data_IF_283771416120
#
_entry.id   IF_283771416120
#
_cell.length_a   1.000
_cell.length_b   1.000
_cell.length_c   1.000
_cell.angle_alpha   90.00
_cell.angle_beta   90.00
_cell.angle_gamma   90.00
#
_symmetry.space_group_name_H-M   'P 1'
#
loop_
_entity.id
_entity.type
_entity.pdbx_description
1 polymer ?
#
# COMPACT_ATOMS: atom_id res chain seq x y z
N UNK A 1 -9.86 36.91 -23.20
CA UNK A 1 -9.48 35.39 -22.82
C UNK A 1 -8.65 35.17 -21.56
N UNK A 2 -9.10 34.91 -20.45
CA UNK A 2 -8.76 35.17 -18.88
C UNK A 2 -7.57 34.17 -18.83
N UNK A 3 -6.57 34.66 -18.10
CA UNK A 3 -5.43 33.98 -18.02
C UNK A 3 -5.88 32.74 -17.09
N UNK A 4 -4.99 31.69 -17.26
CA UNK A 4 -5.37 30.60 -16.01
C UNK A 4 -4.84 30.66 -15.08
N UNK A 5 -5.22 30.75 -14.33
CA UNK A 5 -4.67 30.32 -12.47
C UNK A 5 -3.29 29.72 -12.75
N UNK A 6 -2.28 30.31 -12.31
CA UNK A 6 -1.04 29.42 -12.40
C UNK A 6 -0.51 29.27 -10.41
N UNK A 7 -1.33 27.69 -10.69
CA UNK A 7 -0.42 27.56 -9.10
C UNK A 7 1.03 27.98 -8.48
N UNK A 8 0.96 28.37 -7.75
CA UNK A 8 2.70 28.99 -7.02
C UNK A 8 3.30 27.74 -6.78
N UNK A 9 4.65 27.48 -7.19
CA UNK A 9 5.10 26.23 -6.60
C UNK A 9 5.29 26.33 -5.64
N UNK A 10 6.38 27.56 -4.75
CA UNK A 10 6.63 27.48 -3.23
C UNK A 10 5.20 27.56 -2.57
N UNK A 11 4.30 28.13 -2.68
CA UNK A 11 2.95 28.28 -2.24
C UNK A 11 2.60 26.60 -1.85
N UNK A 12 2.91 26.14 -3.26
CA UNK A 12 2.48 24.48 -2.96
C UNK A 12 3.28 23.91 -1.87
N UNK A 13 4.16 23.47 -2.30
CA UNK A 13 5.53 23.04 -1.47
C UNK A 13 4.61 23.25 0.20
N UNK A 14 4.73 24.50 0.26
CA UNK A 14 4.09 24.97 1.90
C UNK A 14 3.08 24.51 2.55
N UNK A 15 1.96 24.40 1.38
CA UNK A 15 0.64 24.07 1.49
C UNK A 15 0.44 22.12 1.77
N UNK A 16 1.07 21.76 1.34
CA UNK A 16 1.84 20.28 1.10
C UNK A 16 2.48 19.81 2.64
N UNK A 17 3.43 20.48 2.84
CA UNK A 17 3.96 20.25 3.80
C UNK A 17 2.98 20.92 4.98
N UNK A 18 2.09 21.50 5.21
CA UNK A 18 1.38 21.57 6.39
C UNK A 18 0.63 20.64 6.03
N UNK A 19 0.24 20.14 5.68
CA UNK A 19 -0.88 18.54 5.36
C UNK A 19 -2.12 18.87 4.93
N UNK A 20 -1.84 19.83 4.55
CA UNK A 20 -3.50 20.00 3.28
C UNK A 20 -3.96 19.19 2.47
N UNK A 21 -4.71 19.01 2.81
CA UNK A 21 -5.90 17.84 1.83
C UNK A 21 -5.86 18.23 0.34
N UNK A 22 -5.75 17.56 -0.91
CA UNK A 22 -6.04 18.09 -2.36
C UNK A 22 -7.01 19.09 -2.52
N UNK A 23 -8.33 19.00 -1.96
CA UNK A 23 -9.29 19.86 -2.08
C UNK A 23 -9.52 20.92 -1.41
N UNK A 24 -8.36 21.34 0.16
CA UNK A 24 -8.45 22.69 0.80
C UNK A 24 -7.06 23.24 -0.13
N UNK A 25 -6.28 22.25 -0.82
CA UNK A 25 -5.54 23.58 -1.94
C UNK A 25 -5.82 23.99 -3.35
N UNK A 26 -6.84 22.88 -3.59
CA UNK A 26 -7.42 23.04 -5.06
C UNK A 26 -8.47 24.50 -4.69
N UNK A 27 -9.22 24.66 -3.06
CA UNK A 27 -10.24 25.61 -3.02
C UNK A 27 -8.48 27.17 -2.54
N UNK A 28 -7.92 26.91 -2.21
CA UNK A 28 -6.93 28.03 -1.94
C UNK A 28 -6.20 28.82 -3.13
N UNK A 29 -6.55 27.38 -4.27
CA UNK A 29 -5.89 28.25 -5.37
C UNK A 29 -6.70 28.79 -6.65
N UNK A 30 -8.19 28.62 -6.33
CA UNK A 30 -9.26 28.61 -7.29
C UNK A 30 -9.12 27.48 -8.33
N UNK A 31 -8.54 26.53 -8.51
CA UNK A 31 -8.45 25.25 -9.56
C UNK A 31 -8.97 24.23 -9.04
N UNK A 32 -9.01 23.29 -10.18
CA UNK A 32 -9.44 21.92 -9.68
C UNK A 32 -8.50 20.68 -8.88
N UNK A 33 -9.31 19.63 -8.17
CA UNK A 33 -8.50 18.80 -7.70
C UNK A 33 -7.33 18.27 -8.39
N UNK A 34 -7.58 17.62 -10.10
CA UNK A 34 -6.94 17.40 -10.97
C UNK A 34 -5.65 18.38 -11.18
N UNK A 35 -5.75 19.40 -11.22
CA UNK A 35 -4.68 20.64 -11.34
C UNK A 35 -4.20 20.44 -10.21
N UNK A 36 -4.53 20.31 -9.18
CA UNK A 36 -2.93 20.22 -7.83
C UNK A 36 -2.61 19.25 -7.84
N UNK A 37 -2.92 18.32 -8.22
CA UNK A 37 -2.54 16.68 -8.79
C UNK A 37 -1.55 16.90 -9.64
N UNK A 38 -1.78 17.49 -10.90
CA UNK A 38 -0.47 17.68 -11.96
C UNK A 38 0.14 18.44 -11.49
N UNK A 39 0.32 19.87 -10.86
CA UNK A 39 1.08 20.75 -10.09
C UNK A 39 2.34 19.77 -8.99
N UNK A 40 1.44 19.19 -8.49
CA UNK A 40 2.38 18.01 -7.36
C UNK A 40 3.16 17.56 -8.15
N UNK A 41 2.68 16.36 -9.03
CA UNK A 41 3.92 16.03 -10.06
C UNK A 41 4.94 16.58 -10.56
N UNK A 42 4.37 17.86 -11.37
CA UNK A 42 5.39 18.92 -11.62
C UNK A 42 6.17 19.42 -10.88
N UNK A 43 5.88 19.66 -9.97
CA UNK A 43 6.84 20.12 -8.73
C UNK A 43 7.71 18.71 -8.08
N UNK A 44 7.33 17.86 -8.52
CA UNK A 44 7.92 16.89 -7.41
C UNK A 44 7.64 16.15 -6.25
N UNK A 45 6.19 16.83 -5.46
CA UNK A 45 6.06 16.96 -4.62
C UNK A 45 4.80 16.14 -4.36
N UNK A 46 4.50 14.89 -5.45
CA UNK A 46 3.86 13.73 -5.10
C UNK A 46 4.44 12.84 -4.65
N UNK A 47 3.56 12.34 -2.78
CA UNK A 47 4.28 11.12 -3.05
C UNK A 47 4.55 10.10 -3.91
N UNK A 48 5.48 9.06 -3.86
CA UNK A 48 5.48 7.89 -5.09
C UNK A 48 4.71 7.21 -4.51
N UNK A 49 4.11 6.65 -6.07
CA UNK A 49 3.14 5.62 -5.27
C UNK A 49 3.89 4.14 -4.45
N UNK A 50 3.26 3.49 -4.12
CA UNK A 50 3.79 2.24 -3.05
C UNK A 50 3.70 1.17 -4.88
N UNK A 51 4.71 0.66 -4.54
CA UNK A 51 4.68 -0.55 -5.52
C UNK A 51 4.37 -2.25 -4.71
N UNK A 52 3.45 -2.92 -5.13
CA UNK A 52 3.10 -4.18 -4.26
C UNK A 52 2.81 -4.80 -5.01
N UNK A 53 4.28 -4.50 -6.40
CA UNK A 53 4.09 -5.80 -7.06
C UNK A 53 4.95 -7.71 -6.04
N UNK A 54 6.03 -6.79 -5.07
CA UNK A 54 6.79 -7.96 -4.59
C UNK A 54 5.80 -8.83 -3.41
N UNK A 55 4.53 -8.27 -2.91
CA UNK A 55 3.92 -8.51 -2.28
C UNK A 55 2.23 -9.47 -2.89
N UNK A 56 2.17 -8.96 -4.48
CA UNK A 56 1.25 -9.13 -5.03
C UNK A 56 1.89 -9.75 -6.73
N UNK A 57 2.20 -10.42 -6.79
CA UNK A 57 2.93 -10.97 -8.36
C UNK A 57 1.92 -11.38 -8.95
N UNK A 58 0.51 -11.29 -8.86
CA UNK A 58 -0.08 -12.10 -9.76
C UNK A 58 -0.91 -11.27 -10.66
N UNK A 59 -1.15 -10.74 -11.77
CA UNK A 59 -2.22 -9.84 -12.42
C UNK A 59 -3.49 -10.11 -11.97
N UNK A 60 -4.49 -9.94 -10.55
CA UNK A 60 -5.63 -9.54 -10.50
C UNK A 60 -6.47 -9.40 -11.13
N UNK A 61 -7.50 -10.38 -11.36
CA UNK A 61 -8.69 -10.00 -11.92
C UNK A 61 -9.55 -8.68 -10.77
N UNK A 62 -10.04 -7.84 -11.42
CA UNK A 62 -10.72 -6.94 -11.19
C UNK A 62 -11.50 -7.14 -9.96
N UNK A 63 -12.91 -8.34 -9.90
CA UNK A 63 -13.48 -8.70 -8.56
C UNK A 63 -12.55 -9.30 -7.62
N UNK A 64 -11.15 -9.47 -7.87
CA UNK A 64 -10.42 -9.77 -6.88
C UNK A 64 -9.58 -9.09 -6.19
N UNK A 65 -9.62 -7.85 -6.40
CA UNK A 65 -8.45 -6.55 -6.22
C UNK A 65 -9.06 -6.11 -5.25
N UNK A 66 -9.90 -6.01 -4.11
CA UNK A 66 -10.40 -5.57 -3.15
C UNK A 66 -10.96 -7.40 -2.33
N UNK A 67 -10.55 -8.47 -2.53
CA UNK A 67 -10.63 -9.36 -1.44
C UNK A 67 -10.10 -9.11 -0.10
N UNK A 68 -10.28 -10.17 0.84
CA UNK A 68 -9.65 -9.98 1.79
C UNK A 68 -7.97 -10.49 1.68
N UNK A 69 -7.51 -11.72 1.19
CA UNK A 69 -5.96 -11.75 0.41
C UNK A 69 -5.67 -10.53 0.44
N UNK A 70 -5.90 -9.68 -0.95
CA UNK A 70 -5.48 -8.66 -1.97
C UNK A 70 -5.31 -7.62 -0.50
N UNK A 71 -6.12 -7.68 0.00
CA UNK A 71 -6.18 -6.12 0.69
C UNK A 71 -5.14 -6.25 1.84
N UNK A 72 -5.20 -7.58 2.66
CA UNK A 72 -4.10 -7.48 3.69
C UNK A 72 -2.72 -7.86 3.21
N UNK A 73 -2.34 -8.41 1.68
CA UNK A 73 -1.21 -8.58 1.39
C UNK A 73 -0.73 -6.93 1.43
N UNK A 74 -1.66 -6.42 0.21
CA UNK A 74 -1.21 -4.46 0.28
C UNK A 74 -0.71 -3.77 1.77
N UNK A 75 -1.89 -4.33 2.78
CA UNK A 75 -1.09 -4.27 4.35
C UNK A 75 -0.33 -3.65 4.70
N UNK A 76 0.47 -5.22 4.54
CA UNK A 76 1.41 -5.46 4.96
C UNK A 76 2.82 -5.36 4.11
N UNK A 77 2.69 -4.96 2.56
CA UNK A 77 3.51 -4.38 1.60
C UNK A 77 3.34 -3.05 2.06
N UNK A 78 2.77 -2.34 2.45
CA UNK A 78 2.63 -1.33 3.13
C UNK A 78 3.82 -0.26 4.37
N UNK A 79 3.51 -1.29 5.12
CA UNK A 79 4.00 -1.39 6.43
C UNK A 79 5.25 -1.64 6.07
N UNK A 80 5.58 -2.75 5.42
CA UNK A 80 6.75 -3.67 4.88
C UNK A 80 7.77 -1.99 4.19
N UNK A 81 7.35 -1.21 3.26
CA UNK A 81 7.86 0.04 2.72
C UNK A 81 7.49 1.52 3.94
N UNK A 82 7.38 1.02 4.95
CA UNK A 82 7.40 2.32 6.08
C UNK A 82 6.51 3.19 6.43
N UNK A 83 5.21 2.62 5.38
CA UNK A 83 3.94 3.47 5.69
C UNK A 83 3.52 3.15 6.77
N UNK A 84 2.79 4.18 7.64
CA UNK A 84 1.47 4.18 8.37
C UNK A 84 0.48 3.20 7.52
N UNK A 85 -0.59 2.38 8.34
CA UNK A 85 -2.02 2.40 8.08
C UNK A 85 -3.03 2.46 9.00
N UNK A 86 -3.76 2.38 9.13
CA UNK A 86 -4.86 1.89 10.38
C UNK A 86 -4.45 0.59 11.40
N UNK A 87 -4.81 0.71 12.60
CA UNK A 87 -4.20 -0.43 13.31
C UNK A 87 -5.28 -1.72 13.30
N UNK A 88 -6.42 -1.34 13.29
CA UNK A 88 -7.31 -2.68 12.74
C UNK A 88 -7.14 -3.36 11.60
N UNK A 89 -6.74 -2.31 10.73
CA UNK A 89 -6.19 -2.84 9.50
C UNK A 89 -5.34 -3.70 9.38
N UNK A 90 -4.13 -3.22 9.98
CA UNK A 90 -2.88 -3.95 10.40
C UNK A 90 -3.12 -5.26 10.86
N UNK A 91 -3.46 -5.21 12.09
CA UNK A 91 -3.94 -6.36 12.83
C UNK A 91 -4.77 -7.61 12.27
N UNK A 92 -5.72 -7.17 11.28
CA UNK A 92 -6.46 -7.91 10.60
C UNK A 92 -5.16 -8.62 9.62
N UNK A 93 -4.42 -7.93 9.06
CA UNK A 93 -3.57 -8.41 8.07
C UNK A 93 -2.37 -9.46 8.53
N UNK A 94 -2.15 -9.05 9.84
CA UNK A 94 -1.11 -9.96 10.49
C UNK A 94 -1.60 -11.35 10.88
N UNK A 95 -2.26 -11.03 11.99
CA UNK A 95 -3.45 -12.09 12.54
C UNK A 95 -3.97 -13.23 10.81
N UNK A 96 -4.32 -12.63 9.95
CA UNK A 96 -4.28 -13.77 8.60
C UNK A 96 -2.82 -14.04 7.96
N UNK A 97 -1.87 -13.38 8.17
CA UNK A 97 -0.59 -14.28 7.23
C UNK A 97 0.21 -14.91 8.75
N UNK A 98 0.16 -14.69 10.00
CA UNK A 98 0.31 -15.59 11.19
C UNK A 98 -0.59 -16.61 11.35
N UNK A 99 -1.36 -16.83 10.97
CA UNK A 99 -2.29 -18.13 10.91
C UNK A 99 -1.69 -18.84 9.41
N UNK A 100 -1.58 -18.49 8.96
CA UNK A 100 -1.13 -18.96 7.53
C UNK A 100 0.02 -19.92 7.80
N UNK A 101 1.36 -18.49 7.94
CA UNK A 101 2.36 -19.28 8.44
C UNK A 101 2.65 -20.66 9.39
N UNK A 102 2.00 -20.32 10.66
CA UNK A 102 1.66 -21.29 11.89
C UNK A 102 1.10 -22.84 11.25
N UNK A 103 0.10 -22.73 10.53
CA UNK A 103 -0.09 -23.86 9.96
C UNK A 103 0.51 -24.54 8.51
N UNK A 104 1.40 -23.97 8.38
CA UNK A 104 2.20 -24.33 6.94
C UNK A 104 1.42 -24.03 5.52
N UNK A 105 0.59 -23.03 5.83
CA UNK A 105 0.28 -22.75 4.51
C UNK A 105 1.04 -21.47 3.35
N UNK A 106 0.55 -21.30 2.67
CA UNK A 106 0.69 -20.10 1.82
C UNK A 106 -0.84 -20.03 1.05
N UNK A 107 -0.77 -18.84 0.66
CA UNK A 107 -1.57 -18.35 -0.78
C UNK A 107 -1.13 -18.44 -1.92
N UNK A 108 -2.33 -18.92 -2.81
CA UNK A 108 -2.57 -18.79 -3.71
C UNK A 108 -3.05 -18.14 -5.02
N UNK A 109 -3.05 -17.54 -6.10
CA UNK A 109 -3.92 -16.90 -6.77
C UNK A 109 -4.19 -17.67 -8.00
N UNK A 110 -5.57 -17.65 -8.41
CA UNK A 110 -6.15 -18.18 -9.56
C UNK A 110 -6.86 -17.25 -10.43
N UNK A 111 -7.46 -17.08 -11.73
CA UNK A 111 -7.80 -15.20 -12.70
C UNK A 111 -9.23 -15.98 -12.30
N UNK A 112 -9.75 -17.31 -12.31
CA UNK A 112 -11.06 -17.55 -12.54
C UNK A 112 -11.94 -17.99 -11.04
N UNK A 113 -10.82 -18.27 -9.77
CA UNK A 113 -11.05 -18.92 -8.65
C UNK A 113 -10.73 -17.91 -7.62
N UNK A 114 -9.54 -17.09 -7.87
CA UNK A 114 -9.65 -16.10 -6.42
C UNK A 114 -8.47 -16.74 -6.21
N UNK A 115 -8.26 -16.33 -4.48
CA UNK A 115 -7.55 -16.28 -4.04
C UNK A 115 -7.62 -17.71 -2.58
N UNK A 116 -6.48 -18.91 -3.12
CA UNK A 116 -6.83 -19.67 -2.12
C UNK A 116 -5.98 -20.07 -0.85
N UNK A 117 -5.70 -21.03 -0.10
CA UNK A 117 -4.89 -21.39 0.64
C UNK A 117 -4.65 -22.58 0.03
N UNK A 118 -2.78 -23.28 0.25
CA UNK A 118 -2.30 -24.52 -0.11
C UNK A 118 -0.90 -24.65 0.48
N UNK A 119 -0.50 -25.67 0.74
CA UNK A 119 0.55 -26.46 2.00
C UNK A 119 1.79 -25.40 1.14
N UNK A 120 2.43 -25.13 1.94
CA UNK A 120 3.52 -24.22 1.74
C UNK A 120 4.64 -24.79 0.86
N UNK A 121 5.07 -24.18 0.05
CA UNK A 121 6.27 -25.02 -0.94
C UNK A 121 7.54 -24.88 0.25
N UNK A 122 7.84 -26.10 -0.16
CA UNK A 122 9.54 -26.82 0.39
C UNK A 122 10.47 -25.42 0.21
N UNK A 123 10.05 -24.21 -0.82
CA UNK A 123 11.48 -23.66 -1.30
C UNK A 123 11.08 -22.16 -0.56
N UNK A 124 10.03 -21.95 0.11
CA UNK A 124 10.02 -20.49 0.83
C UNK A 124 8.45 -20.23 0.82
N UNK A 125 7.75 -19.93 2.08
CA UNK A 125 6.36 -19.45 1.74
C UNK A 125 6.80 -17.99 1.38
N UNK A 126 5.55 -17.53 0.69
CA UNK A 126 5.17 -15.78 0.18
C UNK A 126 4.88 -15.43 1.14
N UNK A 127 3.43 -15.68 1.72
CA UNK A 127 3.38 -15.05 2.59
C UNK A 127 4.11 -15.28 3.66
N UNK A 128 5.32 -16.14 4.32
CA UNK A 128 6.15 -16.19 5.05
C UNK A 128 6.76 -14.61 5.42
N UNK A 129 7.52 -14.79 3.49
CA UNK A 129 8.55 -13.69 3.13
C UNK A 129 7.60 -12.12 3.41
N UNK A 130 6.56 -11.77 3.27
CA UNK A 130 5.82 -10.72 3.12
C UNK A 130 5.32 -10.16 4.49
N UNK A 131 4.77 -11.09 5.52
CA UNK A 131 4.88 -11.32 6.85
C UNK A 131 6.17 -10.77 7.60
N UNK A 132 7.24 -11.34 7.40
CA UNK A 132 8.38 -11.14 7.80
C UNK A 132 9.66 -10.50 7.39
N UNK A 133 8.77 -9.45 5.72
CA UNK A 133 9.30 -8.08 6.10
C UNK A 133 8.28 -6.76 6.82
N UNK A 134 7.07 -6.67 7.13
CA UNK A 134 6.45 -6.26 7.44
C UNK A 134 6.73 -6.09 9.14
N UNK A 135 7.15 -7.33 9.60
CA UNK A 135 7.86 -7.60 10.92
C UNK A 135 9.14 -6.58 11.39
N UNK A 136 9.88 -6.95 10.34
CA UNK A 136 10.71 -5.93 10.37
C UNK A 136 10.91 -4.81 10.61
N UNK A 137 10.04 -4.33 9.58
CA UNK A 137 9.33 -2.54 9.46
C UNK A 137 8.78 -2.07 11.14
N UNK A 138 7.88 -2.80 11.15
CA UNK A 138 7.46 -2.78 12.85
C UNK A 138 8.51 -2.66 14.09
N UNK A 139 9.64 -3.53 13.15
CA UNK A 139 11.01 -3.78 14.93
C UNK A 139 10.63 -4.86 15.74
N UNK A 140 9.83 -5.58 15.25
CA UNK A 140 9.40 -6.96 15.51
C UNK A 140 10.56 -7.84 14.94
N UNK A 141 11.13 -8.44 15.78
CA UNK A 141 12.42 -9.46 15.26
C UNK A 141 11.52 -10.68 15.28
N UNK A 142 11.56 -11.40 13.94
CA UNK A 142 10.85 -13.00 14.46
C UNK A 142 12.05 -13.62 15.24
N UNK A 143 11.57 -13.57 16.29
CA UNK A 143 12.13 -14.90 17.03
C UNK A 143 11.79 -16.48 16.59
N UNK A 144 13.31 -16.74 15.94
CA UNK A 144 12.81 -18.12 15.56
C UNK A 144 13.67 -18.87 16.88
N UNK A 145 12.86 -20.75 16.96
CA UNK A 145 13.02 -20.95 18.12
C UNK A 145 14.55 -21.51 17.82
N UNK A 146 15.33 -21.49 18.52
CA UNK A 146 16.73 -21.54 19.31
C UNK A 146 16.72 -23.16 19.27
#
# INVERSE_FOLDING_TARGET
MGRKPRIDREELARLVAEGRSVREIAEHFGVSESGVLQAKRAAGLAKPMLDHRAAIPWKLARAHTQSGPATNLRTLSTVAQGRAVPKEKLNTALRWARRLVDADLDVIYDPDSGFGEAPAPAQGSHVSRVLGAALSALGEESDGPS
#
